data_IF_231610575629
#
_entry.id   IF_231610575629
#
_cell.length_a   1.000
_cell.length_b   1.000
_cell.length_c   1.000
_cell.angle_alpha   90.00
_cell.angle_beta   90.00
_cell.angle_gamma   90.00
#
_symmetry.space_group_name_H-M   'P 1'
#
loop_
_entity.id
_entity.type
_entity.pdbx_description
1 polymer ?
#
# COMPACT_ATOMS: atom_id res chain seq x y z
N UNK A 1 -14.45 -7.52 -2.64
CA UNK A 1 -12.91 -7.06 -2.77
C UNK A 1 -11.78 -8.06 -3.43
N UNK A 2 -12.06 -9.41 -2.72
CA UNK A 2 -11.28 -10.38 -3.10
C UNK A 2 -11.72 -10.77 -4.81
N UNK A 3 -12.85 -10.80 -5.82
CA UNK A 3 -13.13 -10.81 -6.55
C UNK A 3 -12.08 -9.81 -7.29
N UNK A 4 -12.15 -8.72 -7.41
CA UNK A 4 -11.10 -7.54 -7.80
C UNK A 4 -9.97 -7.95 -7.78
N UNK A 5 -9.15 -8.10 -6.36
CA UNK A 5 -8.02 -8.74 -6.28
C UNK A 5 -7.61 -9.97 -7.04
N UNK A 6 -8.69 -10.77 -7.18
CA UNK A 6 -8.38 -12.17 -8.34
C UNK A 6 -8.23 -11.35 -9.77
N UNK A 7 -8.53 -10.97 -10.23
CA UNK A 7 -8.60 -9.95 -11.62
C UNK A 7 -7.29 -8.92 -11.68
N UNK A 8 -6.53 -8.61 -10.96
CA UNK A 8 -5.60 -8.01 -10.94
C UNK A 8 -4.22 -8.66 -11.55
N UNK A 9 -3.59 -8.54 -12.68
CA UNK A 9 -2.59 -9.10 -13.10
C UNK A 9 -1.44 -8.58 -12.23
N UNK A 10 -1.05 -9.42 -11.67
CA UNK A 10 0.40 -9.45 -10.64
C UNK A 10 1.27 -10.71 -11.20
N UNK A 11 2.92 -10.16 -10.97
CA UNK A 11 3.59 -11.47 -11.14
C UNK A 11 3.63 -12.06 -10.12
N UNK A 12 4.20 -13.40 -9.39
CA UNK A 12 4.49 -14.08 -8.61
C UNK A 12 5.47 -13.33 -7.66
N UNK A 13 6.61 -12.45 -8.46
CA UNK A 13 7.38 -11.79 -7.94
C UNK A 13 6.77 -11.09 -6.97
N UNK A 14 5.77 -10.11 -7.51
CA UNK A 14 5.25 -8.90 -6.94
C UNK A 14 3.68 -9.40 -6.08
N UNK A 15 3.88 -10.46 -6.50
CA UNK A 15 2.94 -11.09 -5.22
C UNK A 15 3.50 -11.23 -3.70
N UNK A 16 4.64 -11.89 -4.16
CA UNK A 16 5.40 -12.45 -2.49
C UNK A 16 6.29 -11.14 -2.43
N UNK A 17 6.39 -9.87 -2.59
CA UNK A 17 6.90 -8.93 -2.31
C UNK A 17 5.94 -8.79 -1.33
N UNK A 18 4.52 -8.05 -2.00
CA UNK A 18 3.57 -7.49 -1.25
C UNK A 18 3.24 -8.41 0.05
N UNK A 19 2.93 -9.41 -0.29
CA UNK A 19 3.06 -10.31 1.42
C UNK A 19 3.61 -10.06 2.16
N UNK A 20 4.90 -10.29 1.17
CA UNK A 20 5.67 -10.12 2.54
C UNK A 20 6.22 -9.02 3.25
N UNK A 21 6.03 -7.87 2.58
CA UNK A 21 5.98 -6.60 2.73
C UNK A 21 4.44 -6.05 4.13
N UNK A 22 3.62 -6.63 3.54
CA UNK A 22 2.27 -6.38 3.95
C UNK A 22 2.16 -7.28 5.13
N UNK A 23 2.55 -8.57 5.63
CA UNK A 23 3.47 -9.45 6.94
C UNK A 23 4.13 -9.06 7.64
N UNK A 24 5.05 -8.38 7.76
CA UNK A 24 6.20 -8.04 8.54
C UNK A 24 5.83 -6.84 8.71
N UNK A 25 4.60 -5.81 8.43
CA UNK A 25 4.28 -4.83 8.60
C UNK A 25 3.55 -4.47 10.03
N UNK A 26 2.60 -5.45 9.63
CA UNK A 26 0.97 -6.28 10.29
C UNK A 26 1.90 -6.98 11.77
N UNK A 27 2.88 -7.44 11.29
CA UNK A 27 3.80 -8.27 12.85
C UNK A 27 3.77 -7.37 13.53
N UNK A 28 4.57 -5.99 12.91
CA UNK A 28 5.21 -5.49 14.03
C UNK A 28 4.25 -4.66 14.67
N UNK A 29 2.96 -4.24 13.90
CA UNK A 29 2.03 -3.61 13.95
C UNK A 29 0.74 -3.90 13.42
N UNK A 30 0.03 -5.09 14.28
CA UNK A 30 -1.09 -5.34 13.72
C UNK A 30 -2.03 -4.98 13.54
N UNK A 31 -2.60 -3.43 13.77
CA UNK A 31 -3.92 -2.89 13.55
C UNK A 31 -3.99 -2.62 12.30
N UNK A 32 -2.63 -2.12 11.84
CA UNK A 32 -2.10 -1.56 10.99
C UNK A 32 -2.92 -1.83 9.36
N UNK A 33 -4.03 -1.18 8.56
CA UNK A 33 -4.55 -1.05 7.50
C UNK A 33 -3.93 -0.76 6.40
N UNK A 34 -3.79 -2.00 4.85
CA UNK A 34 -3.42 -1.04 3.75
C UNK A 34 -4.51 -1.67 2.50
N UNK A 35 -4.46 -0.62 1.77
CA UNK A 35 -5.55 -1.08 0.59
C UNK A 35 -4.16 -0.35 -0.78
N UNK A 36 -4.24 -1.50 -1.61
CA UNK A 36 -3.97 -1.10 -2.77
C UNK A 36 -4.67 0.09 -3.68
N UNK A 37 -4.05 1.24 -4.20
CA UNK A 37 -4.56 1.54 -5.38
C UNK A 37 -4.14 2.12 -6.34
N UNK A 38 -4.26 3.16 -7.43
CA UNK A 38 -3.63 3.47 -8.59
C UNK A 38 -3.68 2.75 -9.49
N UNK A 39 -3.28 2.74 -10.86
CA UNK A 39 -3.27 2.01 -12.08
C UNK A 39 -3.31 0.85 -11.97
N UNK A 40 -2.72 0.00 -10.97
CA UNK A 40 -2.98 -1.41 -11.29
C UNK A 40 -4.23 -1.75 -11.04
N UNK A 41 -5.13 -1.44 -10.33
CA UNK A 41 -6.06 -1.59 -9.49
C UNK A 41 -7.37 -1.09 -10.05
N UNK A 42 -7.00 -0.47 -11.20
CA UNK A 42 -7.93 0.05 -12.31
C UNK A 42 -7.96 -0.78 -13.74
N UNK A 43 -8.53 -0.31 -14.43
CA UNK A 43 -8.26 -0.92 -16.14
C UNK A 43 -7.60 -0.48 -16.91
N UNK A 44 -6.83 0.47 -16.66
CA UNK A 44 -6.05 1.40 -17.46
C UNK A 44 -4.83 1.08 -16.97
N UNK A 45 -4.23 0.48 -15.96
CA UNK A 45 -3.40 -0.50 -15.40
C UNK A 45 -2.39 -1.48 -16.62
N UNK A 46 -1.09 -0.52 -16.49
CA UNK A 46 -0.25 -1.80 -17.28
C UNK A 46 0.83 -2.33 -16.67
N UNK A 47 1.02 -3.53 -17.09
CA UNK A 47 2.30 -4.65 -16.51
C UNK A 47 3.63 -3.93 -15.59
N UNK A 48 3.63 -2.71 -16.31
CA UNK A 48 5.27 -1.94 -15.44
C UNK A 48 4.64 -0.97 -14.65
N UNK A 49 3.49 -0.48 -14.36
CA UNK A 49 3.04 0.55 -13.56
C UNK A 49 3.70 0.45 -12.29
N UNK A 50 3.86 1.14 -11.21
CA UNK A 50 4.46 0.73 -9.76
C UNK A 50 3.10 0.55 -9.24
N UNK A 51 3.08 -0.86 -8.06
CA UNK A 51 1.83 -1.06 -7.40
C UNK A 51 1.87 -0.03 -6.01
N UNK A 52 0.66 0.78 -6.26
CA UNK A 52 0.58 1.80 -5.12
C UNK A 52 -0.14 1.23 -3.89
N UNK A 53 0.49 1.27 -2.81
CA UNK A 53 0.21 0.88 -1.63
C UNK A 53 -0.24 1.98 -0.65
N UNK A 54 -1.63 2.09 0.11
CA UNK A 54 -1.94 2.77 1.34
C UNK A 54 -1.32 2.16 2.85
N UNK A 55 -0.55 2.68 3.23
CA UNK A 55 -0.25 1.99 4.83
C UNK A 55 -0.70 3.13 6.04
N UNK A 56 -1.90 2.73 6.57
CA UNK A 56 -2.48 3.18 7.44
C UNK A 56 -2.17 2.78 9.02
N UNK A 57 -1.41 2.83 9.82
CA UNK A 57 -0.93 3.38 10.64
C UNK A 57 -1.94 3.41 12.19
N UNK A 58 -2.13 2.76 12.81
CA UNK A 58 -2.46 3.01 14.35
C UNK A 58 -2.26 4.43 15.02
N UNK A 59 -1.63 4.73 14.42
CA UNK A 59 -0.43 5.92 15.81
C UNK A 59 -0.02 6.66 14.83
N UNK A 60 0.34 7.69 15.36
CA UNK A 60 1.18 8.80 14.79
C UNK A 60 1.80 8.60 14.27
N UNK A 61 2.62 8.97 12.73
CA UNK A 61 3.51 8.51 11.75
C UNK A 61 4.38 9.30 12.14
N UNK A 62 5.92 8.45 12.99
CA UNK A 62 6.83 9.51 13.21
C UNK A 62 8.57 8.85 12.14
N UNK A 63 9.34 9.94 12.04
CA UNK A 63 10.17 9.53 11.11
C UNK A 63 10.80 8.56 11.30
N UNK A 64 10.41 8.05 12.79
CA UNK A 64 11.57 6.65 12.75
C UNK A 64 11.07 5.83 11.75
N UNK A 65 9.70 5.54 12.34
CA UNK A 65 8.74 4.58 11.67
C UNK A 65 8.71 4.64 10.13
N UNK A 66 8.57 5.59 9.78
CA UNK A 66 8.11 6.05 7.84
C UNK A 66 9.73 5.40 7.57
N UNK A 67 10.77 5.82 8.29
CA UNK A 67 12.16 5.16 7.21
C UNK A 67 12.29 3.89 7.68
N UNK A 68 12.08 2.83 8.68
CA UNK A 68 11.79 1.70 8.61
C UNK A 68 10.63 1.11 8.15
N UNK A 69 10.11 1.30 7.16
CA UNK A 69 9.23 0.92 6.53
C UNK A 69 9.53 0.96 5.39
N UNK A 70 10.12 2.33 4.97
CA UNK A 70 10.41 2.64 3.15
C UNK A 70 12.12 1.66 2.76
N UNK A 71 13.01 1.71 4.24
CA UNK A 71 14.10 0.41 3.60
C UNK A 71 13.46 -0.59 3.61
N UNK A 72 12.68 -0.93 4.30
CA UNK A 72 11.78 -2.45 4.36
C UNK A 72 11.59 -2.82 2.83
N UNK A 73 10.65 -1.73 2.33
CA UNK A 73 10.37 -1.58 0.84
C UNK A 73 10.98 -1.71 -0.09
N UNK A 74 12.09 -0.89 0.15
CA UNK A 74 13.26 -0.62 -1.28
C UNK A 74 13.80 -1.66 -0.58
N UNK A 75 14.21 -2.95 0.34
CA UNK A 75 14.71 -4.05 0.36
C UNK A 75 13.89 -4.93 -0.33
N UNK A 76 12.64 -4.91 -0.37
CA UNK A 76 11.84 -5.87 -1.10
C UNK A 76 11.84 -6.09 -2.46
N UNK A 77 11.36 -4.27 -2.93
CA UNK A 77 11.64 -4.46 -4.29
C UNK A 77 13.22 -4.48 -4.97
N UNK A 78 14.15 -4.50 -4.01
CA UNK A 78 15.59 -4.76 -4.85
C UNK A 78 15.22 -6.68 -5.06
N UNK A 79 14.88 -7.26 -3.88
CA UNK A 79 14.80 -8.79 -3.56
C UNK A 79 13.85 -9.52 -5.20
N UNK A 80 13.09 -8.95 -5.28
CA UNK A 80 12.14 -9.25 -5.86
C UNK A 80 11.87 -8.53 -7.27
N UNK A 81 12.49 -7.53 -7.45
CA UNK A 81 12.69 -6.66 -9.06
C UNK A 81 11.42 -6.51 -8.93
N UNK A 82 10.49 -5.51 -7.86
CA UNK A 82 9.44 -4.61 -8.06
C UNK A 82 9.56 -3.37 -7.96
N UNK A 83 8.31 -3.02 -8.14
CA UNK A 83 8.30 -1.68 -7.48
C UNK A 83 7.29 -0.93 -7.30
N UNK A 84 7.13 -1.79 -5.38
CA UNK A 84 5.90 -1.09 -5.14
C UNK A 84 6.41 0.45 -4.32
N UNK A 85 5.41 1.01 -4.23
CA UNK A 85 5.35 2.66 -3.77
C UNK A 85 4.51 2.78 -2.94
N UNK A 86 5.08 3.05 -1.50
CA UNK A 86 4.10 3.42 -0.18
C UNK A 86 3.57 4.99 0.02
N UNK A 87 2.65 5.05 0.11
CA UNK A 87 2.01 6.25 1.07
C UNK A 87 1.68 5.81 2.32
N UNK A 88 2.87 6.43 3.35
CA UNK A 88 1.96 6.06 5.10
C UNK A 88 1.55 7.36 5.74
N UNK A 89 0.24 7.01 6.00
CA UNK A 89 -0.44 7.50 6.92
C UNK A 89 -0.68 7.38 8.49
N UNK A 90 -1.34 8.37 9.30
CA UNK A 90 -2.19 7.89 10.47
C UNK A 90 -3.30 7.72 9.93
N UNK A 91 -3.96 6.09 10.72
CA UNK A 91 -5.23 6.47 10.62
C UNK A 91 -6.63 7.62 10.53
N UNK A 92 -6.03 8.45 11.72
CA UNK A 92 -6.89 9.56 12.06
C UNK A 92 -6.39 11.08 11.08
N UNK A 93 -5.10 11.00 10.80
CA UNK A 93 -4.78 11.78 9.27
C UNK A 93 -5.37 11.76 7.99
N UNK A 94 -5.89 10.31 7.50
CA UNK A 94 -6.60 9.70 6.54
C UNK A 94 -8.21 9.82 6.68
N UNK A 95 -8.46 9.96 8.05
CA UNK A 95 -9.73 9.93 8.19
C UNK A 95 -10.88 11.02 8.21
N UNK A 96 -9.72 11.96 8.83
CA UNK A 96 -9.99 13.40 9.85
C UNK A 96 -9.41 14.45 9.51
N UNK A 97 -8.18 14.25 9.58
CA UNK A 97 -7.12 15.26 8.60
C UNK A 97 -7.28 16.42 7.29
N UNK A 98 -6.23 16.65 7.15
CA UNK A 98 -6.27 17.30 6.05
C UNK A 98 -6.32 16.37 4.57
N UNK A 99 -5.86 15.06 5.45
CA UNK A 99 -5.53 14.15 3.49
C UNK A 99 -6.92 13.58 3.52
N UNK A 100 -7.73 13.73 4.10
CA UNK A 100 -9.60 13.39 4.12
C UNK A 100 -10.01 14.31 2.87
N UNK A 101 -9.58 15.46 2.53
CA UNK A 101 -10.14 16.28 1.93
C UNK A 101 -9.29 16.30 0.63
N UNK A 102 -8.19 15.47 0.64
CA UNK A 102 -7.70 15.32 -1.15
C UNK A 102 -8.05 14.58 -2.10
N UNK A 103 -7.93 15.09 -3.61
CA UNK A 103 -8.26 14.31 -4.36
C UNK A 103 -7.93 12.69 -4.25
N UNK A 104 -6.47 12.31 -3.67
CA UNK A 104 -6.26 11.07 -3.57
C UNK A 104 -7.11 9.88 -2.59
N UNK A 105 -8.17 10.62 -1.24
CA UNK A 105 -8.46 10.44 -0.40
C UNK A 105 -9.46 9.47 -1.47
N UNK A 106 -10.52 10.53 -2.14
CA UNK A 106 -11.93 10.18 -2.65
C UNK A 106 -11.63 9.26 -3.23
N UNK A 107 -10.32 8.87 -4.31
CA UNK A 107 -9.75 7.82 -5.26
C UNK A 107 -9.51 6.60 -4.36
N UNK A 108 -8.88 6.74 -3.51
CA UNK A 108 -8.20 5.35 -2.37
C UNK A 108 -9.95 4.58 -2.13
N UNK A 109 -10.58 5.63 -1.53
CA UNK A 109 -12.01 4.93 -0.65
C UNK A 109 -12.43 4.50 -1.78
N UNK A 110 -12.32 4.95 -3.44
CA UNK A 110 -13.89 4.38 -4.17
C UNK A 110 -13.10 3.57 -4.89
N UNK A 111 -11.89 3.14 -5.21
CA UNK A 111 -11.26 2.10 -6.27
C UNK A 111 -10.00 1.63 -5.67
N UNK A 112 -10.10 2.32 -4.50
CA UNK A 112 -8.75 1.37 -3.28
C UNK A 112 -9.62 -0.56 -3.18
N UNK A 113 -8.13 -1.11 -2.54
CA UNK A 113 -8.66 -2.71 -2.63
C UNK A 113 -7.75 -3.03 -0.95
N UNK A 114 -8.72 -3.24 -0.05
CA UNK A 114 -8.49 -3.58 0.96
C UNK A 114 -7.40 -5.03 1.03
N UNK A 115 -6.76 -4.88 1.97
CA UNK A 115 -6.02 -6.37 2.05
C UNK A 115 -5.89 -7.06 3.34
#
# INVERSE_FOLDING_TARGET
MKKKLKKMTFSQAERSALDELVGEIRKQWPKTKFKLFGSRVTDSADAESDIDLLIQLPFPVTEEIRRQIIHKTFDLNLAYESNISVLIVSQQEWEDGLLSVLPIHAAVEIEGIAL
#
